data_IF_179655975899
#
_entry.id   IF_179655975899
#
_cell.length_a   1.000
_cell.length_b   1.000
_cell.length_c   1.000
_cell.angle_alpha   90.00
_cell.angle_beta   90.00
_cell.angle_gamma   90.00
#
_symmetry.space_group_name_H-M   'P 1'
#
loop_
_entity.id
_entity.type
_entity.pdbx_description
1 polymer ?
#
# COMPACT_ATOMS: atom_id res chain seq x y z
N UNK A 1 -18.02 -7.63 11.35
CA UNK A 1 -17.62 -8.86 11.44
C UNK A 1 -15.91 -8.10 12.35
N UNK A 2 -15.73 -8.88 12.81
CA UNK A 2 -14.69 -8.31 13.78
C UNK A 2 -13.15 -9.41 13.72
N UNK A 3 -12.49 -8.67 12.60
CA UNK A 3 -11.09 -9.24 11.75
C UNK A 3 -10.13 -9.51 13.23
N UNK A 4 -9.46 -10.98 13.34
CA UNK A 4 -9.02 -11.34 14.46
C UNK A 4 -7.34 -10.81 14.15
N UNK A 5 -6.49 -10.89 15.21
CA UNK A 5 -5.43 -10.35 15.79
C UNK A 5 -3.82 -10.81 15.53
N UNK A 6 -4.06 -11.92 14.14
CA UNK A 6 -2.56 -12.69 13.63
C UNK A 6 -2.59 -12.69 12.19
N UNK A 7 -1.75 -12.49 11.69
CA UNK A 7 -1.75 -13.20 10.19
C UNK A 7 -2.01 -14.95 9.82
N UNK A 8 -3.16 -14.86 9.78
CA UNK A 8 -3.77 -16.19 8.88
C UNK A 8 -4.27 -16.04 7.44
N UNK A 9 -3.75 -15.65 6.39
CA UNK A 9 -3.84 -15.83 5.22
C UNK A 9 -4.80 -16.81 4.69
N UNK A 10 -4.34 -18.14 5.13
CA UNK A 10 -5.06 -19.07 4.42
C UNK A 10 -6.81 -18.71 5.23
N UNK A 11 -7.03 -18.02 6.18
CA UNK A 11 -8.64 -18.06 6.92
C UNK A 11 -9.20 -16.49 6.24
N UNK A 12 -7.62 -16.10 5.68
CA UNK A 12 -8.99 -14.20 4.85
C UNK A 12 -8.15 -14.32 3.63
N UNK A 13 -7.53 -15.17 2.74
CA UNK A 13 -7.62 -15.36 1.36
C UNK A 13 -8.42 -15.93 0.62
N UNK A 14 -9.78 -15.17 0.69
CA UNK A 14 -10.48 -14.94 -0.33
C UNK A 14 -10.68 -13.29 -0.79
N UNK A 15 -10.21 -13.29 -1.69
CA UNK A 15 -10.00 -12.04 -2.29
C UNK A 15 -11.60 -11.83 -3.17
N UNK A 16 -12.11 -13.16 -3.15
CA UNK A 16 -13.66 -13.35 -3.19
C UNK A 16 -14.43 -12.50 -2.22
N UNK A 17 -13.66 -12.29 -1.02
CA UNK A 17 -14.61 -11.92 0.31
C UNK A 17 -14.41 -10.16 0.49
N UNK A 18 -13.23 -9.82 -0.05
CA UNK A 18 -12.98 -8.29 -0.41
C UNK A 18 -13.60 -7.83 -1.68
N UNK A 19 -13.91 -8.50 -2.62
CA UNK A 19 -15.15 -8.14 -3.59
C UNK A 19 -16.38 -8.29 -3.02
N UNK A 20 -16.69 -8.04 -2.14
CA UNK A 20 -18.03 -8.40 -1.10
C UNK A 20 -18.29 -6.97 -0.43
N UNK A 21 -17.29 -6.41 0.34
CA UNK A 21 -16.95 -5.36 0.65
C UNK A 21 -17.21 -4.10 0.42
N UNK A 22 -18.27 -3.37 0.57
CA UNK A 22 -18.58 -2.00 -0.49
C UNK A 22 -17.60 -1.07 -0.32
N UNK A 23 -16.82 -1.43 0.69
CA UNK A 23 -15.36 -0.39 0.66
C UNK A 23 -14.44 -0.50 -0.54
N UNK A 24 -14.23 -1.91 -0.90
CA UNK A 24 -12.84 -2.35 -1.40
C UNK A 24 -13.32 -2.17 -3.30
N UNK A 25 -13.32 -1.53 -3.82
CA UNK A 25 -13.26 -1.21 -5.43
C UNK A 25 -12.33 -1.88 -6.07
N UNK A 26 -12.50 -3.48 -6.70
CA UNK A 26 -11.32 -3.48 -8.23
C UNK A 26 -11.60 -2.96 -9.19
N UNK A 27 -10.27 -3.22 -9.97
CA UNK A 27 -10.33 -2.49 -11.04
C UNK A 27 -10.27 -1.52 -11.98
N UNK A 28 -9.80 -0.81 -10.85
CA UNK A 28 -9.92 0.95 -10.56
C UNK A 28 -8.82 1.84 -11.69
N UNK A 29 -9.27 2.68 -12.06
CA UNK A 29 -8.02 3.85 -13.00
C UNK A 29 -7.78 4.49 -12.03
N UNK A 30 -6.58 5.47 -12.16
CA UNK A 30 -6.41 6.48 -11.23
C UNK A 30 -7.28 7.67 -11.91
N UNK A 31 -7.59 7.72 -12.83
CA UNK A 31 -9.24 8.48 -13.15
C UNK A 31 -10.23 8.12 -12.78
N UNK A 32 -10.99 6.91 -12.66
CA UNK A 32 -11.76 6.29 -11.60
C UNK A 32 -11.69 6.81 -10.33
N UNK A 33 -10.99 6.83 -9.84
CA UNK A 33 -10.33 7.41 -8.39
C UNK A 33 -10.23 8.40 -8.39
N UNK A 34 -9.70 9.49 -9.22
CA UNK A 34 -9.99 11.09 -9.05
C UNK A 34 -11.42 11.79 -9.19
N UNK A 35 -12.44 10.57 -9.80
CA UNK A 35 -13.79 10.84 -10.20
C UNK A 35 -14.15 10.91 -8.66
N UNK A 36 -14.18 9.83 -7.78
CA UNK A 36 -14.43 9.37 -6.40
C UNK A 36 -13.82 10.04 -5.48
N UNK A 37 -12.42 10.16 -5.19
CA UNK A 37 -11.91 10.46 -4.46
C UNK A 37 -11.35 12.05 -4.20
N UNK A 38 -11.54 12.65 -2.99
CA UNK A 38 -10.55 14.09 -3.04
C UNK A 38 -9.68 14.33 -1.75
N UNK A 39 -8.68 14.85 -1.30
CA UNK A 39 -7.87 15.49 -0.61
C UNK A 39 -6.65 13.77 -0.14
N UNK A 40 -6.26 14.38 0.65
CA UNK A 40 -5.24 13.18 0.92
C UNK A 40 -4.94 11.34 0.16
N UNK A 41 -4.36 11.20 -0.70
CA UNK A 41 -4.92 9.57 -1.30
C UNK A 41 -3.70 8.68 -0.88
N UNK A 42 -3.32 7.58 0.36
CA UNK A 42 -2.68 7.13 0.42
C UNK A 42 -2.20 5.57 -0.81
N UNK A 43 -0.89 5.69 -1.02
CA UNK A 43 -0.74 5.08 -1.99
C UNK A 43 0.37 3.88 -1.20
N UNK A 44 -0.39 2.45 -1.21
CA UNK A 44 -0.20 1.53 -0.30
C UNK A 44 0.74 0.68 -2.31
N UNK A 45 2.06 0.40 -1.56
CA UNK A 45 2.76 -0.58 -2.35
C UNK A 45 3.65 -1.59 -1.55
N UNK A 46 3.82 -2.80 -2.34
CA UNK A 46 4.67 -3.63 -1.71
C UNK A 46 6.42 -3.41 -1.78
N UNK A 47 7.01 -3.51 -0.74
CA UNK A 47 7.86 -3.29 -0.42
C UNK A 47 9.05 -4.27 -0.07
N UNK A 48 9.23 -4.90 1.55
CA UNK A 48 9.52 -5.69 2.08
C UNK A 48 9.87 -6.89 1.33
N UNK A 49 9.20 -7.49 0.50
CA UNK A 49 9.40 -8.71 -0.21
C UNK A 49 10.47 -8.41 -1.49
N UNK A 50 9.91 -6.71 -2.15
CA UNK A 50 10.78 -6.11 -2.99
C UNK A 50 12.33 -5.63 -2.98
N UNK A 51 12.52 -5.30 -1.71
CA UNK A 51 14.03 -4.44 -1.18
C UNK A 51 14.94 -5.34 -0.67
N UNK A 52 14.60 -6.76 -1.25
CA UNK A 52 15.72 -7.48 -0.67
C UNK A 52 16.43 -7.98 -1.96
N UNK A 53 18.10 -8.39 -1.79
CA UNK A 53 18.70 -9.76 -2.49
C UNK A 53 18.02 -10.94 -2.66
N UNK A 54 18.09 -11.99 -3.39
CA UNK A 54 18.10 -13.07 -3.36
C UNK A 54 18.34 -14.27 -2.38
N UNK A 55 19.06 -13.56 -1.65
CA UNK A 55 19.54 -13.88 0.39
C UNK A 55 18.32 -13.75 0.94
N UNK A 56 17.21 -12.69 0.55
CA UNK A 56 16.48 -12.23 1.70
C UNK A 56 16.76 -11.14 2.51
N UNK A 57 18.66 -10.73 2.42
CA UNK A 57 19.28 -9.25 3.06
C UNK A 57 18.43 -7.82 2.53
N UNK A 58 18.43 -6.92 2.84
CA UNK A 58 17.98 -5.33 2.47
C UNK A 58 19.18 -4.86 1.16
N UNK A 59 18.37 -5.13 0.18
CA UNK A 59 19.06 -4.34 -1.31
C UNK A 59 18.43 -2.73 -1.70
N UNK A 60 19.96 -1.75 -1.41
CA UNK A 60 19.64 -0.60 -1.49
C UNK A 60 19.02 -0.40 -3.06
N UNK A 61 19.01 -1.61 -4.22
CA UNK A 61 18.82 -0.96 -5.80
C UNK A 61 18.03 -1.32 -5.71
N UNK A 62 17.40 -2.29 -5.13
CA UNK A 62 15.97 -3.16 -4.92
C UNK A 62 14.85 -2.21 -4.10
N UNK A 63 15.18 -1.52 -3.24
CA UNK A 63 14.60 -0.58 -2.54
C UNK A 63 14.14 0.72 -3.46
N UNK A 64 15.86 1.18 -3.81
CA UNK A 64 15.31 2.11 -4.70
C UNK A 64 14.30 2.05 -6.37
N UNK A 65 14.57 0.49 -6.49
CA UNK A 65 13.46 0.51 -7.30
C UNK A 65 11.68 0.13 -6.90
N UNK A 66 11.56 -0.09 -5.89
CA UNK A 66 10.39 -0.06 -5.16
C UNK A 66 9.99 1.21 -5.07
N UNK A 67 10.66 2.00 -4.63
CA UNK A 67 10.67 3.04 -4.32
C UNK A 67 9.93 3.91 -5.48
N UNK A 68 10.76 4.23 -6.61
CA UNK A 68 10.49 4.67 -7.68
C UNK A 68 8.97 4.14 -8.42
N UNK A 69 8.51 2.81 -8.45
CA UNK A 69 7.34 2.24 -8.81
C UNK A 69 6.27 2.80 -7.93
N UNK A 70 6.70 2.95 -6.09
CA UNK A 70 5.44 3.92 -5.93
C UNK A 70 5.69 5.36 -6.21
N UNK A 71 6.68 5.83 -6.49
CA UNK A 71 6.80 7.15 -6.92
C UNK A 71 5.91 7.31 -7.99
N UNK A 72 6.25 6.55 -8.95
CA UNK A 72 5.41 6.53 -10.68
C UNK A 72 4.20 6.32 -10.11
N UNK A 73 3.56 5.62 -9.30
CA UNK A 73 2.10 5.14 -9.30
C UNK A 73 1.72 6.60 -8.27
N UNK A 74 2.66 7.45 -7.06
CA UNK A 74 1.76 8.81 -7.00
C UNK A 74 1.76 9.52 -8.31
N UNK A 75 2.60 9.65 -8.82
CA UNK A 75 2.43 10.40 -10.22
C UNK A 75 1.84 10.64 -10.68
N UNK A 76 0.89 9.44 -11.21
CA UNK A 76 0.25 8.88 -12.30
C UNK A 76 -1.71 9.99 -11.52
N UNK A 77 -1.35 9.46 -9.74
CA UNK A 77 -2.77 10.68 -9.15
C UNK A 77 -2.77 11.85 -8.86
N UNK A 78 -1.27 11.98 -9.04
CA UNK A 78 -0.56 14.21 -8.94
C UNK A 78 -1.54 14.10 -10.19
N UNK A 79 -1.06 14.04 -11.04
CA UNK A 79 -1.10 14.48 -12.40
C UNK A 79 -2.46 14.77 -12.81
N UNK A 80 -3.40 14.09 -11.99
CA UNK A 80 -4.97 14.29 -12.32
C UNK A 80 -5.63 14.79 -10.74
N UNK A 81 -4.64 15.68 -10.17
CA UNK A 81 -4.66 16.91 -9.10
C UNK A 81 -5.46 16.15 -7.89
N UNK A 82 -5.17 14.92 -8.03
CA UNK A 82 -5.04 14.00 -6.51
C UNK A 82 -3.48 14.85 -5.57
N UNK A 83 -3.99 14.62 -4.09
CA UNK A 83 -2.78 14.95 -3.17
C UNK A 83 -2.00 13.63 -2.67
N UNK A 84 -1.06 13.19 -3.84
CA UNK A 84 -0.77 11.64 -3.05
C UNK A 84 0.58 11.28 -2.34
N UNK A 85 -0.18 10.86 -1.77
CA UNK A 85 1.53 10.14 -0.42
C UNK A 85 1.95 8.52 -0.36
N UNK A 86 2.64 8.27 -0.96
CA UNK A 86 3.28 6.85 -0.85
C UNK A 86 4.44 7.17 0.76
N UNK A 87 3.87 6.51 1.38
CA UNK A 87 4.93 6.05 2.41
C UNK A 87 6.39 5.58 2.25
N UNK A 88 6.39 4.69 1.34
CA UNK A 88 7.44 3.82 0.69
C UNK A 88 8.22 4.98 -0.16
N UNK A 89 8.34 5.93 -0.43
CA UNK A 89 9.07 7.07 -1.29
C UNK A 89 9.71 7.74 -0.14
N UNK A 90 8.79 8.35 0.60
CA UNK A 90 9.51 8.84 1.56
C UNK A 90 10.69 7.52 2.74
N UNK A 91 9.97 6.80 3.32
CA UNK A 91 10.73 5.86 3.81
C UNK A 91 12.13 5.03 3.67
N UNK A 92 12.03 4.80 2.04
CA UNK A 92 13.35 4.38 1.35
C UNK A 92 14.45 5.81 1.00
N UNK A 93 13.75 7.00 1.09
CA UNK A 93 15.05 8.32 0.91
C UNK A 93 15.33 8.07 2.51
N UNK A 94 14.73 8.10 3.70
CA UNK A 94 15.03 8.23 4.83
C UNK A 94 16.29 7.08 4.78
N UNK A 95 15.89 5.92 4.74
CA UNK A 95 16.72 4.52 5.40
C UNK A 95 18.16 4.94 3.98
N UNK A 96 18.25 5.41 2.83
CA UNK A 96 19.45 5.78 1.91
C UNK A 96 20.12 6.45 2.79
N UNK A 97 19.60 7.64 3.62
CA UNK A 97 20.53 8.87 3.79
C UNK A 97 20.80 8.45 4.98
N UNK A 98 20.54 7.59 5.74
CA UNK A 98 20.78 7.55 7.26
C UNK A 98 20.87 5.66 7.57
N UNK A 99 21.59 4.90 8.15
CA UNK A 99 21.87 4.21 8.55
C UNK A 99 20.96 3.39 10.23
N UNK A 100 20.82 4.82 10.85
CA UNK A 100 20.06 4.46 11.83
C UNK A 100 18.52 3.59 11.74
N UNK A 101 17.96 3.44 10.80
CA UNK A 101 16.92 2.47 10.64
C UNK A 101 16.95 1.52 9.98
N UNK A 102 16.29 0.63 10.49
CA UNK A 102 15.93 -0.58 9.76
C UNK A 102 14.75 -0.70 8.78
N UNK A 103 15.19 -0.95 6.96
CA UNK A 103 14.57 -0.75 6.21
C UNK A 103 13.60 -1.94 6.59
N UNK A 104 13.48 -2.88 7.01
CA UNK A 104 12.91 -4.21 7.24
C UNK A 104 12.31 -4.12 8.71
N UNK A 105 12.34 -3.27 9.67
CA UNK A 105 11.50 -3.33 10.63
C UNK A 105 10.08 -2.40 10.56
N UNK A 106 9.21 -3.81 10.31
CA UNK A 106 7.60 -3.73 9.64
C UNK A 106 7.25 -3.01 11.25
N UNK A 107 7.29 -3.27 12.34
CA UNK A 107 6.33 -2.34 13.33
C UNK A 107 6.98 -1.00 13.68
N UNK A 108 8.12 -0.67 13.33
CA UNK A 108 8.40 0.61 12.91
C UNK A 108 7.45 1.33 11.85
N UNK A 109 7.40 0.87 11.02
CA UNK A 109 7.07 0.82 9.36
C UNK A 109 5.75 1.69 9.76
N UNK A 110 5.25 0.50 10.10
CA UNK A 110 3.57 0.18 10.51
C UNK A 110 3.48 1.11 11.23
N UNK A 111 3.81 1.83 13.11
CA UNK A 111 3.49 2.79 13.66
C UNK A 111 3.79 4.48 12.35
N UNK A 112 4.63 4.21 11.99
CA UNK A 112 5.03 5.31 11.23
C UNK A 112 4.13 6.30 9.91
N UNK A 113 4.01 5.28 9.24
CA UNK A 113 2.29 4.74 8.22
C UNK A 113 1.50 5.51 9.00
N UNK A 114 1.05 5.04 10.12
CA UNK A 114 -0.61 4.86 10.92
C UNK A 114 -1.03 6.45 10.58
N UNK A 115 -0.21 7.63 11.01
CA UNK A 115 -0.92 9.00 10.94
C UNK A 115 -1.31 9.36 9.27
N UNK A 116 -0.43 8.92 8.39
CA UNK A 116 -0.15 9.18 7.22
C UNK A 116 -1.99 8.54 6.54
N UNK A 117 -2.00 7.02 6.89
CA UNK A 117 -3.04 6.55 6.58
C UNK A 117 -4.56 6.92 7.48
N UNK A 118 -4.28 7.54 8.41
CA UNK A 118 -5.28 8.18 9.28
C UNK A 118 -6.45 9.53 8.60
N UNK A 119 -5.05 9.76 8.21
CA UNK A 119 -5.38 11.27 7.61
C UNK A 119 -5.74 11.10 5.65
N UNK A 120 -5.39 10.34 5.27
CA UNK A 120 -5.54 9.99 3.66
C UNK A 120 -8.25 9.62 3.92
N UNK A 121 -8.00 10.15 2.77
CA UNK A 121 -9.42 10.15 2.60
C UNK A 121 -9.84 9.17 2.21
N UNK A 122 -8.69 8.30 1.22
CA UNK A 122 -8.45 6.74 0.69
C UNK A 122 -7.60 6.19 0.29
N UNK A 123 -7.26 4.76 0.48
CA UNK A 123 -6.14 4.30 -0.16
C UNK A 123 -6.11 3.41 -1.60
N UNK A 124 -5.08 3.75 -1.83
CA UNK A 124 -4.97 3.41 -3.54
C UNK A 124 -3.79 2.23 -3.70
N UNK A 125 -4.09 1.00 -4.13
CA UNK A 125 -3.06 -0.65 -4.16
C UNK A 125 -3.38 -0.49 -6.06
N UNK A 126 -1.75 0.24 -6.39
CA UNK A 126 -1.69 -0.31 -7.69
C UNK A 126 -1.75 -1.49 -7.72
N UNK A 127 -1.40 -1.98 -9.21
CA UNK A 127 -1.55 -2.89 -9.45
C UNK A 127 0.00 -3.33 -9.95
N UNK A 128 1.02 -3.98 -8.92
CA UNK A 128 2.45 -3.99 -9.11
C UNK A 128 2.93 -5.30 -8.66
N UNK A 129 3.63 -6.09 -9.35
CA UNK A 129 4.09 -7.48 -8.66
C UNK A 129 3.82 -7.63 -7.20
N UNK A 130 2.93 -8.78 -6.65
CA UNK A 130 3.24 -9.00 -4.91
C UNK A 130 2.48 -8.26 -4.57
N UNK A 131 1.51 -7.48 -4.90
CA UNK A 131 0.57 -6.59 -3.92
C UNK A 131 -0.07 -7.32 -3.17
N UNK A 132 -0.53 -8.35 -4.16
CA UNK A 132 -1.71 -9.74 -3.44
C UNK A 132 -1.32 -10.14 -2.56
N UNK A 133 0.34 -10.22 -2.26
CA UNK A 133 0.75 -11.27 -1.41
C UNK A 133 1.76 -9.87 -0.28
N UNK A 134 1.56 -9.01 -0.03
CA UNK A 134 2.61 -8.44 0.71
C UNK A 134 0.93 -7.86 2.12
N UNK A 135 1.71 -8.52 3.23
CA UNK A 135 1.39 -8.09 4.29
C UNK A 135 1.11 -6.94 4.87
N UNK A 136 2.33 -5.98 4.72
CA UNK A 136 1.87 -4.39 4.61
C UNK A 136 0.51 -3.90 3.87
N UNK A 137 0.35 -4.26 2.62
CA UNK A 137 -0.52 -3.50 2.42
C UNK A 137 -1.98 -4.09 2.46
N UNK A 138 -2.23 -5.57 2.67
CA UNK A 138 -3.46 -6.36 3.63
C UNK A 138 -3.46 -5.68 5.00
N UNK A 139 -2.74 -5.08 5.72
CA UNK A 139 -2.76 -4.63 7.12
C UNK A 139 -3.55 -3.10 6.78
N UNK A 140 -2.80 -2.40 5.59
CA UNK A 140 -3.25 -1.04 5.63
C UNK A 140 -4.72 -0.79 5.02
N UNK A 141 -4.71 -1.92 4.17
CA UNK A 141 -6.27 -2.01 3.43
C UNK A 141 -7.34 -2.41 4.88
N UNK A 142 -7.16 -3.70 5.33
CA UNK A 142 -8.07 -3.61 6.43
C UNK A 142 -7.95 -2.72 7.48
N UNK A 143 -7.26 -1.67 8.14
CA UNK A 143 -6.90 -0.52 8.82
C UNK A 143 -7.91 0.30 7.68
N UNK A 144 -7.41 0.45 7.26
CA UNK A 144 -8.70 1.89 6.13
C UNK A 144 -10.34 1.54 5.98
N UNK A 145 -10.31 0.24 5.83
CA UNK A 145 -11.91 -0.30 5.50
C UNK A 145 -12.37 -0.37 7.74
N UNK A 146 -11.56 -1.00 8.46
CA UNK A 146 -12.22 -0.59 9.71
C UNK A 146 -12.24 0.78 10.28
N UNK A 147 -11.90 2.00 9.07
CA UNK A 147 -11.82 3.35 9.66
C UNK A 147 -13.13 4.38 8.36
N UNK A 148 -13.42 3.14 7.72
CA UNK A 148 -14.65 3.64 6.84
C UNK A 148 -14.14 4.78 5.53
N UNK A 149 -13.16 4.10 5.17
CA UNK A 149 -12.21 4.42 3.95
C UNK A 149 -12.54 3.92 2.68
N UNK A 150 -12.70 3.98 1.69
CA UNK A 150 -12.80 3.57 0.41
C UNK A 150 -10.89 2.88 0.07
N UNK A 151 -11.27 2.13 -0.26
CA UNK A 151 -9.87 1.34 -1.32
C UNK A 151 -10.05 0.66 -2.35
N UNK A 152 -9.04 1.35 -3.07
CA UNK A 152 -9.12 1.25 -4.87
C UNK A 152 -8.02 0.25 -5.35
N UNK A 153 -8.49 -0.64 -6.00
CA UNK A 153 -6.87 -1.83 -6.05
C UNK A 153 -7.26 -2.03 -8.13
N UNK A 154 -6.08 -1.57 -8.19
CA UNK A 154 -5.99 -1.22 -9.63
C UNK A 154 -6.19 -2.72 -10.90
N UNK A 155 -5.69 -3.73 -9.76
CA UNK A 155 -6.00 -4.67 -10.52
C UNK A 155 -7.23 -5.26 -10.57
N UNK A 156 -7.77 -6.04 -11.85
CA UNK A 156 -8.81 -6.78 -12.10
C UNK A 156 -9.13 -7.82 -10.78
N UNK A 157 -10.37 -7.97 -10.05
CA UNK A 157 -10.82 -8.89 -8.91
C UNK A 157 -10.75 -10.00 -9.37
N UNK A 158 -10.12 -10.55 -10.32
CA UNK A 158 -9.86 -11.92 -11.08
C UNK A 158 -8.46 -12.59 -10.59
N UNK A 159 -8.52 -13.32 -9.27
CA UNK A 159 -7.47 -14.34 -8.71
C UNK A 159 -7.89 -15.71 -9.23
#
# INVERSE_FOLDING_TARGET
MTLGRTPAWGALMNVRDWGKDPLIHFGQTPEMVARKAAGLIYVATPYTKLAVDDAGRWSQVESLVAAERAARASCRLTALGLTAISPIVQAAAMCHASAALDPLDVVFWTRWCAPLLSRSSAVVIPDLPGWDQSDGIWHEAREAVGMNKPVFVYARGEV
#
